data_IF_023520111959
#
_entry.id   IF_023520111959
#
_cell.length_a   1.000
_cell.length_b   1.000
_cell.length_c   1.000
_cell.angle_alpha   90.00
_cell.angle_beta   90.00
_cell.angle_gamma   90.00
#
_symmetry.space_group_name_H-M   'P 1'
#
loop_
_entity.id
_entity.type
_entity.pdbx_description
1 polymer ?
#
# COMPACT_ATOMS: atom_id res chain seq x y z
N UNK A 1 -20.73 11.98 1.12
CA UNK A 1 -19.19 12.16 0.58
C UNK A 1 -18.36 10.71 0.51
N UNK A 2 -18.44 10.02 -0.76
CA UNK A 2 -17.61 8.46 -0.79
C UNK A 2 -16.39 8.65 -0.44
N UNK A 3 -15.53 7.90 0.37
CA UNK A 3 -14.02 7.69 0.76
C UNK A 3 -13.24 6.79 0.35
N UNK A 4 -12.85 6.51 -0.65
CA UNK A 4 -11.92 5.83 -0.67
C UNK A 4 -10.09 5.44 -1.02
N UNK A 5 -9.63 4.45 -0.09
CA UNK A 5 -8.50 4.39 0.11
C UNK A 5 -7.49 3.76 -0.02
N UNK A 6 -6.24 3.90 -0.97
CA UNK A 6 -5.35 2.78 -1.59
C UNK A 6 -4.01 3.61 -1.15
N UNK A 7 -3.07 2.87 -1.01
CA UNK A 7 -2.20 2.69 -0.72
C UNK A 7 -1.23 1.20 -1.58
N UNK A 8 0.19 1.57 -2.17
CA UNK A 8 1.11 1.40 -2.86
C UNK A 8 1.91 0.29 -2.02
N UNK A 9 2.02 -0.19 -0.78
CA UNK A 9 2.95 -0.33 -0.11
C UNK A 9 2.77 -1.88 -0.20
N UNK A 10 3.85 -2.60 -0.77
CA UNK A 10 4.13 -4.11 -1.16
C UNK A 10 3.93 -5.03 0.71
N UNK A 11 3.84 -4.58 2.15
CA UNK A 11 3.70 -4.61 2.97
C UNK A 11 3.00 -4.16 4.42
N UNK A 12 2.49 -4.74 4.99
CA UNK A 12 1.64 -3.45 5.72
C UNK A 12 0.77 -2.62 5.78
N UNK A 13 -0.14 -2.40 4.74
CA UNK A 13 -0.87 -1.64 4.27
C UNK A 13 -2.03 -1.03 5.47
N UNK A 14 -2.14 -1.64 6.29
CA UNK A 14 -2.59 -1.74 7.42
C UNK A 14 -2.71 -0.82 8.63
N UNK A 15 -1.50 -1.30 8.71
CA UNK A 15 -0.83 -0.38 9.56
C UNK A 15 0.07 0.75 9.15
N UNK A 16 0.08 0.95 7.80
CA UNK A 16 0.05 2.59 7.13
C UNK A 16 -1.04 3.66 7.58
N UNK A 17 -2.52 2.62 7.41
CA UNK A 17 -3.49 3.41 7.24
C UNK A 17 -3.69 3.51 8.59
N UNK A 18 -3.61 2.86 9.72
CA UNK A 18 -4.15 3.04 11.03
C UNK A 18 -3.06 4.25 11.64
N UNK A 19 -1.61 4.27 10.81
CA UNK A 19 -0.61 5.05 11.67
C UNK A 19 -1.20 6.78 11.01
N UNK A 20 -1.59 6.59 9.58
CA UNK A 20 -1.80 8.07 8.71
C UNK A 20 -3.10 8.43 8.66
N UNK A 21 -3.53 7.74 8.71
CA UNK A 21 -5.32 7.74 8.00
C UNK A 21 -5.57 8.36 9.94
N UNK A 22 -7.29 9.05 10.04
CA UNK A 22 -7.68 9.29 10.99
C UNK A 22 -8.51 8.38 11.33
N UNK A 23 -8.87 7.85 12.74
CA UNK A 23 -9.79 6.21 12.67
C UNK A 23 -10.99 6.75 12.04
N UNK A 24 -11.74 7.57 12.28
CA UNK A 24 -13.42 8.03 11.60
C UNK A 24 -13.27 8.36 10.29
N UNK A 25 -12.12 8.86 9.62
CA UNK A 25 -12.20 8.72 8.24
C UNK A 25 -12.03 7.25 7.48
N UNK A 26 -10.99 6.37 8.44
CA UNK A 26 -11.31 5.15 7.82
C UNK A 26 -12.37 4.23 7.97
N UNK A 27 -12.63 4.77 9.32
CA UNK A 27 -14.06 4.15 9.56
C UNK A 27 -15.32 4.32 8.44
N UNK A 28 -14.90 5.42 7.98
CA UNK A 28 -16.44 5.71 7.17
C UNK A 28 -15.75 5.65 5.51
N UNK A 29 -14.62 5.41 5.57
CA UNK A 29 -13.94 4.94 3.91
C UNK A 29 -15.01 3.57 3.43
N UNK A 30 -15.29 3.72 2.22
CA UNK A 30 -16.12 2.61 1.77
C UNK A 30 -15.40 1.84 0.90
N UNK A 31 -14.24 1.63 0.73
CA UNK A 31 -13.02 0.75 0.31
C UNK A 31 -11.86 1.29 0.73
N UNK A 32 -10.62 0.57 1.14
CA UNK A 32 -9.49 0.26 1.72
C UNK A 32 -8.88 -0.57 1.04
N UNK A 33 -8.04 -0.27 0.32
CA UNK A 33 -7.50 -1.31 0.10
C UNK A 33 -5.72 -1.41 -0.31
N UNK A 34 -4.41 -1.90 0.32
CA UNK A 34 -3.10 -1.62 0.02
C UNK A 34 -2.79 -2.39 -1.57
N UNK A 35 -2.33 -2.22 -2.57
CA UNK A 35 -2.61 -2.85 -3.51
C UNK A 35 -0.87 -3.26 -4.46
N UNK A 36 -0.07 -3.01 -3.46
CA UNK A 36 1.32 -3.20 -3.60
C UNK A 36 1.62 -2.15 -4.43
N UNK A 37 2.97 -2.55 -5.11
CA UNK A 37 3.42 -1.12 -5.51
C UNK A 37 4.88 -1.51 -6.00
N UNK A 38 5.50 -1.07 -7.24
CA UNK A 38 6.92 -0.82 -7.64
C UNK A 38 7.55 0.32 -6.78
N UNK A 39 8.16 0.21 -6.04
CA UNK A 39 9.29 1.14 -5.67
C UNK A 39 9.95 1.95 -6.68
N UNK A 40 10.04 2.94 -7.17
CA UNK A 40 10.65 3.75 -8.32
C UNK A 40 11.80 4.34 -7.46
N UNK A 41 12.97 3.53 -7.12
CA UNK A 41 14.03 4.21 -6.20
C UNK A 41 14.69 5.05 -7.15
N UNK A 42 14.70 5.63 -8.60
CA UNK A 42 15.01 6.70 -9.15
C UNK A 42 14.55 8.19 -8.43
N UNK A 43 13.33 8.10 -7.74
CA UNK A 43 12.57 9.24 -7.60
C UNK A 43 12.57 9.50 -6.17
N UNK A 44 13.03 8.28 -5.21
CA UNK A 44 13.47 8.68 -3.60
C UNK A 44 15.10 9.30 -3.68
N UNK A 45 14.88 9.87 -2.83
CA UNK A 45 16.50 10.82 -2.38
C UNK A 45 16.46 10.54 -1.18
N UNK A 46 17.56 11.29 -0.58
CA UNK A 46 17.91 11.27 0.68
C UNK A 46 17.55 10.08 1.76
N UNK A 47 16.74 10.37 3.00
CA UNK A 47 16.52 9.32 4.24
C UNK A 47 15.65 8.53 3.32
N UNK A 48 14.55 8.50 2.33
CA UNK A 48 13.85 7.57 2.20
C UNK A 48 14.47 6.64 1.40
N UNK A 49 15.35 6.84 0.54
CA UNK A 49 15.85 6.12 -0.04
C UNK A 49 17.03 5.03 0.89
N UNK A 50 17.53 5.78 1.84
CA UNK A 50 17.81 4.26 2.91
C UNK A 50 16.93 3.76 3.78
N UNK A 51 15.62 4.53 4.01
CA UNK A 51 14.75 3.74 4.67
C UNK A 51 14.39 2.65 4.04
N UNK A 52 13.78 2.74 2.78
CA UNK A 52 13.78 1.82 1.18
C UNK A 52 15.10 0.47 1.56
N UNK A 53 15.99 1.21 1.40
CA UNK A 53 17.22 0.11 1.20
C UNK A 53 16.87 -0.78 2.81
N UNK A 54 16.87 -0.44 3.53
CA UNK A 54 17.14 -1.17 4.64
C UNK A 54 15.65 -2.34 4.91
N UNK A 55 14.62 -1.55 4.45
CA UNK A 55 13.37 -2.53 4.23
C UNK A 55 13.67 -3.63 3.18
N UNK A 56 14.00 -3.53 1.95
CA UNK A 56 14.87 -4.50 1.14
C UNK A 56 16.09 -5.59 1.04
N UNK A 57 16.59 -4.80 2.08
CA UNK A 57 17.84 -5.74 2.93
C UNK A 57 17.04 -6.72 3.82
N UNK A 58 16.17 -6.34 4.73
CA UNK A 58 15.49 -6.94 5.69
C UNK A 58 14.37 -8.19 4.54
N UNK A 59 14.14 -7.81 3.62
CA UNK A 59 13.50 -8.79 2.98
C UNK A 59 14.33 -9.94 1.98
N UNK A 60 15.27 -9.85 1.77
CA UNK A 60 15.99 -10.14 1.21
C UNK A 60 16.75 -11.05 2.13
N UNK A 61 16.93 -10.93 3.59
CA UNK A 61 17.10 -11.70 4.61
C UNK A 61 15.82 -12.88 4.72
N UNK A 62 14.78 -12.43 4.44
CA UNK A 62 13.79 -13.37 4.48
C UNK A 62 13.74 -14.65 3.52
N UNK A 63 14.30 -14.22 2.25
CA UNK A 63 13.91 -14.89 0.65
C UNK A 63 12.72 -14.53 0.36
N UNK A 64 12.20 -13.36 0.45
CA UNK A 64 10.73 -12.66 -0.07
C UNK A 64 11.24 -12.26 -0.84
N UNK A 65 11.15 -12.85 -2.33
CA UNK A 65 11.66 -11.61 -3.46
C UNK A 65 10.10 -10.96 -4.01
N UNK A 66 8.98 -11.13 -3.33
CA UNK A 66 7.71 -10.37 -3.90
C UNK A 66 7.42 -9.09 -3.91
N UNK A 67 8.87 -8.16 -4.40
CA UNK A 67 8.69 -7.26 -3.46
C UNK A 67 8.20 -6.17 -4.19
N UNK A 68 8.05 -5.67 -5.56
CA UNK A 68 7.67 -4.55 -5.91
C UNK A 68 5.99 -5.09 -7.08
N UNK A 69 5.81 -6.24 -6.95
CA UNK A 69 4.46 -6.17 -8.18
C UNK A 69 3.07 -5.53 -7.29
N UNK A 70 2.38 -4.68 -8.48
CA UNK A 70 0.83 -4.70 -8.15
C UNK A 70 0.07 -6.04 -8.13
N UNK A 71 -0.61 -5.92 -6.99
CA UNK A 71 -1.28 -6.82 -6.56
C UNK A 71 -2.59 -7.04 -7.37
N UNK A 72 -2.93 -7.45 -9.04
CA UNK A 72 -4.02 -7.36 -9.55
C UNK A 72 -5.01 -8.15 -8.80
N UNK A 73 -5.17 -8.94 -8.06
CA UNK A 73 -6.53 -9.53 -7.43
C UNK A 73 -6.77 -8.13 -6.57
N UNK A 74 -6.34 -7.80 -6.01
CA UNK A 74 -6.51 -7.00 -4.57
C UNK A 74 -7.19 -5.49 -5.53
N UNK A 75 -6.30 -5.46 -6.16
CA UNK A 75 -7.31 -4.10 -7.49
C UNK A 75 -8.20 -4.54 -8.10
N UNK A 76 -8.50 -6.20 -8.48
CA UNK A 76 -9.72 -6.72 -8.64
C UNK A 76 -10.69 -6.35 -8.31
N UNK A 77 -10.51 -6.70 -6.71
CA UNK A 77 -11.32 -6.75 -5.62
C UNK A 77 -11.80 -5.10 -5.33
N UNK A 78 -10.65 -4.17 -5.05
CA UNK A 78 -10.97 -3.21 -4.87
C UNK A 78 -12.31 -2.61 -5.98
N UNK A 79 -11.93 -2.33 -7.06
CA UNK A 79 -12.94 -2.53 -7.98
C UNK A 79 -14.06 -2.21 -7.71
N UNK A 80 -14.02 -4.04 -7.34
CA UNK A 80 -15.64 -4.62 -7.14
C UNK A 80 -16.02 -4.26 -5.77
N UNK A 81 -15.50 -3.46 -4.73
CA UNK A 81 -15.99 -2.33 -3.56
C UNK A 81 -16.69 -0.83 -4.15
N UNK A 82 -16.03 -0.66 -5.00
CA UNK A 82 -16.69 0.28 -6.14
C UNK A 82 -17.54 0.36 -6.87
N UNK A 83 -17.89 -0.87 -7.32
CA UNK A 83 -19.12 -1.14 -8.07
C UNK A 83 -20.13 -0.77 -7.74
N UNK A 84 -20.99 -1.31 -6.91
CA UNK A 84 -22.30 -0.95 -5.62
C UNK A 84 -22.14 0.64 -5.21
N UNK A 85 -21.14 1.56 -5.55
CA UNK A 85 -20.99 2.87 -5.04
C UNK A 85 -21.10 3.70 -6.05
N UNK A 86 -21.24 3.18 -7.50
CA UNK A 86 -21.13 4.01 -8.49
C UNK A 86 -22.61 3.94 -8.82
#
# INVERSE_FOLDING_TARGET
MRIFLTCIFPENGDGYFKRNIPSQLLSESVAVAAIGGELDFKRLRGADRFAANMILKAEREKDIYKTFSLDTDKISDFVDKLKPQL
#
